data_IF_269995389561
#
_entry.id   IF_269995389561
#
_cell.length_a   1.000
_cell.length_b   1.000
_cell.length_c   1.000
_cell.angle_alpha   90.00
_cell.angle_beta   90.00
_cell.angle_gamma   90.00
#
_symmetry.space_group_name_H-M   'P 1'
#
loop_
_entity.id
_entity.type
_entity.pdbx_description
1 polymer ?
#
# COMPACT_ATOMS: atom_id res chain seq x y z
N UNK A 1 12.38 -33.24 7.98
CA UNK A 1 13.00 -32.91 6.49
C UNK A 1 11.74 -32.91 5.65
N UNK A 2 10.75 -31.79 5.54
CA UNK A 2 9.71 -31.59 4.52
C UNK A 2 10.40 -30.21 3.76
N UNK A 3 10.34 -30.58 3.10
CA UNK A 3 10.37 -29.69 1.74
C UNK A 3 9.61 -28.47 1.36
N UNK A 4 10.48 -27.68 1.61
CA UNK A 4 10.31 -25.69 1.45
C UNK A 4 10.40 -25.49 -0.10
N UNK A 5 9.98 -26.47 -1.04
CA UNK A 5 9.68 -26.18 -2.40
C UNK A 5 8.79 -25.27 -2.88
N UNK A 6 8.78 -24.39 -1.98
CA UNK A 6 7.92 -23.38 -3.29
C UNK A 6 7.99 -22.69 -3.95
N UNK A 7 7.03 -23.19 -5.14
CA UNK A 7 6.86 -22.61 -6.40
C UNK A 7 7.25 -21.01 -6.43
N UNK A 8 8.58 -20.85 -6.79
CA UNK A 8 9.04 -19.35 -7.29
C UNK A 8 7.93 -18.60 -8.77
N UNK A 9 6.60 -18.77 -8.39
CA UNK A 9 5.92 -18.27 -9.79
C UNK A 9 6.78 -17.05 -10.01
N UNK A 10 7.02 -16.49 -11.09
CA UNK A 10 6.87 -14.82 -11.24
C UNK A 10 5.59 -14.72 -10.84
N UNK A 11 5.37 -13.30 -10.17
CA UNK A 11 4.06 -12.86 -9.39
C UNK A 11 3.12 -12.93 -10.73
N UNK A 12 1.73 -12.76 -10.41
CA UNK A 12 0.89 -13.14 -11.19
C UNK A 12 1.18 -11.11 -12.29
N UNK A 13 2.00 -10.79 -12.26
CA UNK A 13 2.17 -9.36 -12.66
C UNK A 13 3.57 -9.38 -13.49
N UNK A 14 4.16 -10.92 -13.92
CA UNK A 14 5.38 -11.24 -14.53
C UNK A 14 6.76 -10.05 -14.39
N UNK A 15 7.01 -9.98 -13.02
CA UNK A 15 7.70 -9.46 -12.03
C UNK A 15 9.07 -9.98 -11.74
N UNK A 16 10.14 -10.10 -12.40
CA UNK A 16 10.93 -10.86 -11.86
C UNK A 16 11.95 -10.13 -10.64
N UNK A 17 11.17 -10.30 -9.65
CA UNK A 17 11.50 -9.17 -8.41
C UNK A 17 11.06 -9.82 -7.09
N UNK A 18 11.35 -9.69 -5.96
CA UNK A 18 10.55 -9.67 -4.86
C UNK A 18 9.80 -8.73 -4.53
N UNK A 19 8.11 -8.91 -4.34
CA UNK A 19 7.45 -7.79 -4.23
C UNK A 19 7.10 -7.83 -2.32
N UNK A 20 7.42 -6.81 -1.38
CA UNK A 20 7.06 -7.14 -0.34
C UNK A 20 5.95 -5.71 -0.01
N UNK A 21 4.59 -6.38 0.04
CA UNK A 21 3.17 -5.35 0.49
C UNK A 21 3.29 -4.71 1.92
N UNK A 22 3.39 -3.49 2.14
CA UNK A 22 3.52 -3.14 3.43
C UNK A 22 2.17 -2.65 3.88
N UNK A 23 1.29 -3.04 4.60
CA UNK A 23 0.25 -2.67 5.28
C UNK A 23 0.08 -2.48 6.61
N UNK A 24 -1.04 -2.38 7.40
CA UNK A 24 -1.41 -1.92 8.53
C UNK A 24 -2.22 -1.17 9.01
N UNK A 25 -2.90 -1.19 10.20
CA UNK A 25 -4.06 -0.04 10.38
C UNK A 25 -3.55 1.52 10.53
N UNK A 26 -4.43 2.02 10.32
CA UNK A 26 -4.17 3.53 10.77
C UNK A 26 -3.45 3.90 12.64
N UNK A 27 -2.30 4.58 12.13
CA UNK A 27 -1.19 4.30 13.53
C UNK A 27 -0.54 3.77 14.02
N UNK A 28 -0.64 2.99 12.61
CA UNK A 28 0.37 1.52 13.30
C UNK A 28 1.89 1.75 13.25
N UNK A 29 2.23 3.01 12.26
CA UNK A 29 3.67 3.00 11.89
C UNK A 29 4.22 2.94 10.77
N UNK A 30 3.40 2.74 9.61
CA UNK A 30 3.60 2.68 8.39
C UNK A 30 4.29 3.65 7.54
N UNK A 31 4.34 4.72 7.67
CA UNK A 31 5.37 5.39 7.37
C UNK A 31 6.84 5.58 7.89
N UNK A 32 6.72 4.91 9.13
CA UNK A 32 8.10 4.81 10.35
C UNK A 32 9.05 3.77 9.24
N UNK A 33 8.46 2.51 8.91
CA UNK A 33 8.95 1.54 8.33
C UNK A 33 9.12 1.55 7.16
N UNK A 34 8.14 2.22 6.40
CA UNK A 34 8.94 2.36 4.83
C UNK A 34 9.93 3.33 4.42
N UNK A 35 9.74 4.75 5.20
CA UNK A 35 11.15 4.89 5.34
C UNK A 35 12.20 4.35 6.05
N UNK A 36 12.17 4.04 7.10
CA UNK A 36 13.51 2.99 7.34
C UNK A 36 14.01 2.36 6.04
N UNK A 37 12.84 1.60 5.43
CA UNK A 37 13.53 0.60 4.04
C UNK A 37 14.05 1.96 2.83
N UNK A 38 13.92 2.64 2.91
CA UNK A 38 14.09 3.70 1.99
C UNK A 38 15.48 4.49 2.29
N UNK A 39 15.60 4.73 3.58
CA UNK A 39 17.17 4.93 3.93
C UNK A 39 18.30 3.76 3.64
N UNK A 40 17.39 2.27 3.71
CA UNK A 40 18.15 1.02 3.47
C UNK A 40 18.62 0.71 1.95
N UNK A 41 18.01 1.91 1.14
CA UNK A 41 18.21 1.43 -0.38
C UNK A 41 16.96 1.13 -1.29
N UNK A 42 16.20 0.76 -0.32
CA UNK A 42 14.81 -0.53 -1.19
C UNK A 42 14.15 0.77 -1.81
N UNK A 43 13.25 0.58 -2.73
CA UNK A 43 12.36 1.58 -3.56
C UNK A 43 11.00 0.88 -3.02
N UNK A 44 10.56 2.37 -2.64
CA UNK A 44 9.25 2.28 -1.79
C UNK A 44 8.44 2.85 -3.14
N UNK A 45 7.15 2.01 -3.39
CA UNK A 45 5.79 2.38 -3.99
C UNK A 45 4.69 2.59 -3.08
N UNK A 46 4.49 3.78 -3.09
CA UNK A 46 3.63 4.26 -2.00
C UNK A 46 2.12 4.60 -3.23
N UNK A 47 0.93 3.58 -2.74
CA UNK A 47 -0.16 3.71 -3.34
C UNK A 47 -1.64 4.94 -3.03
N UNK A 48 -0.74 5.60 -2.43
CA UNK A 48 -1.58 6.84 -2.18
C UNK A 48 -1.17 7.76 -2.80
N UNK A 49 0.64 8.07 -3.31
CA UNK A 49 1.15 8.92 -4.53
C UNK A 49 0.71 8.65 -5.60
N UNK A 50 0.49 6.97 -6.18
CA UNK A 50 -0.16 6.36 -7.50
C UNK A 50 -1.14 6.79 -7.62
N UNK A 51 -2.20 6.64 -6.27
CA UNK A 51 -3.77 7.23 -6.80
C UNK A 51 -3.47 9.29 -7.07
N UNK A 52 -2.67 9.66 -6.79
CA UNK A 52 -2.52 11.21 -7.20
C UNK A 52 -1.77 11.22 -8.47
N UNK A 53 -1.04 10.40 -8.86
CA UNK A 53 -0.46 10.56 -10.03
C UNK A 53 -1.61 10.38 -11.31
N UNK A 54 -2.17 9.35 -11.16
CA UNK A 54 -3.32 9.00 -12.10
C UNK A 54 -3.60 9.61 -13.08
N UNK A 55 -4.21 10.47 -11.28
CA UNK A 55 -5.55 11.57 -12.03
C UNK A 55 -4.46 12.94 -11.85
N UNK A 56 -3.61 12.78 -12.19
CA UNK A 56 -2.89 14.63 -12.61
C UNK A 56 -3.25 15.48 -13.22
N UNK A 57 -3.35 16.35 -13.46
CA UNK A 57 -4.01 17.30 -14.48
C UNK A 57 -3.23 16.89 -16.27
N UNK A 58 -4.50 16.89 -17.15
CA UNK A 58 -3.82 16.83 -18.37
C UNK A 58 -3.59 14.73 -18.76
N UNK A 59 -3.90 14.06 -17.39
CA UNK A 59 -3.75 12.40 -17.68
C UNK A 59 -4.85 11.95 -18.28
N UNK A 60 -4.84 10.69 -18.68
CA UNK A 60 -5.81 9.96 -19.39
C UNK A 60 -7.18 9.83 -18.24
N UNK A 61 -6.69 9.60 -17.25
CA UNK A 61 -7.38 8.78 -16.07
C UNK A 61 -8.57 10.13 -15.98
N UNK A 62 -8.03 10.64 -15.48
CA UNK A 62 -8.95 12.47 -15.38
C UNK A 62 -10.01 12.79 -16.17
N UNK A 63 -9.36 12.14 -17.88
CA UNK A 63 -10.49 12.72 -18.73
C UNK A 63 -11.16 11.68 -18.64
N UNK A 64 -10.53 10.30 -18.15
CA UNK A 64 -11.90 9.46 -18.33
C UNK A 64 -13.23 9.96 -16.87
N UNK A 65 -12.39 10.36 -15.83
CA UNK A 65 -13.32 10.77 -14.72
C UNK A 65 -14.16 12.16 -15.17
N UNK A 66 -13.77 13.19 -16.08
CA UNK A 66 -14.76 14.47 -16.67
C UNK A 66 -16.03 13.56 -17.26
N UNK A 67 -15.26 12.94 -18.33
CA UNK A 67 -16.36 12.25 -19.01
C UNK A 67 -17.19 11.90 -18.74
N UNK A 68 -17.07 10.68 -17.08
CA UNK A 68 -17.95 10.08 -16.20
C UNK A 68 -19.04 10.68 -15.56
N UNK A 69 -18.82 11.80 -14.70
CA UNK A 69 -18.93 12.33 -13.99
C UNK A 69 -19.42 13.95 -14.32
N UNK A 70 -18.92 14.76 -15.30
CA UNK A 70 -19.04 15.92 -15.64
C UNK A 70 -17.87 17.54 -14.99
N UNK A 71 -17.81 18.27 -15.90
CA UNK A 71 -17.06 19.48 -15.69
C UNK A 71 -16.90 19.70 -14.30
N UNK A 72 -17.66 19.46 -13.07
CA UNK A 72 -17.50 19.85 -11.99
C UNK A 72 -16.72 19.33 -11.26
N UNK A 73 -16.14 18.37 -11.50
CA UNK A 73 -14.83 17.15 -10.98
C UNK A 73 -13.31 18.14 -11.17
N UNK A 74 -13.37 19.47 -11.88
CA UNK A 74 -12.12 19.71 -12.23
C UNK A 74 -12.30 21.33 -11.49
N UNK A 75 -11.35 21.33 -10.71
CA UNK A 75 -11.00 22.63 -10.37
C UNK A 75 -10.63 23.98 -11.30
N UNK A 76 -10.54 25.06 -10.71
CA UNK A 76 -9.91 26.86 -11.68
C UNK A 76 -8.83 26.04 -12.01
N UNK A 77 -7.65 25.49 -11.57
CA UNK A 77 -6.67 24.83 -12.08
C UNK A 77 -6.37 24.07 -13.15
N UNK A 78 -7.31 23.04 -13.62
CA UNK A 78 -7.69 21.92 -13.86
C UNK A 78 -7.26 20.92 -13.01
N UNK A 79 -7.08 20.79 -12.18
CA UNK A 79 -6.86 19.41 -11.79
C UNK A 79 -8.17 18.91 -10.84
N UNK A 80 -8.11 17.39 -10.71
CA UNK A 80 -9.01 16.59 -9.73
C UNK A 80 -9.75 17.55 -8.54
N UNK A 81 -10.62 18.14 -8.59
CA UNK A 81 -11.58 18.72 -7.44
C UNK A 81 -11.91 17.24 -6.29
N UNK A 82 -10.87 17.37 -5.48
CA UNK A 82 -10.70 15.99 -4.91
C UNK A 82 -11.66 16.29 -3.73
N UNK A 83 -11.91 17.51 -3.04
CA UNK A 83 -13.17 17.78 -1.77
C UNK A 83 -14.52 17.54 -2.19
N UNK A 84 -14.64 17.93 -3.51
CA UNK A 84 -16.17 17.83 -4.31
C UNK A 84 -16.09 16.08 -4.90
N UNK A 85 -14.98 15.58 -5.04
CA UNK A 85 -15.46 13.99 -5.51
C UNK A 85 -15.63 13.09 -4.15
N UNK A 86 -14.54 13.71 -3.40
CA UNK A 86 -15.19 12.81 -2.13
C UNK A 86 -16.39 12.90 -1.72
N UNK A 87 -17.05 14.46 -1.35
CA UNK A 87 -18.41 13.94 -0.56
C UNK A 87 -19.25 13.63 -1.52
N UNK A 88 -19.22 13.74 -3.20
CA UNK A 88 -20.40 12.93 -3.89
C UNK A 88 -20.21 11.45 -4.23
N UNK A 89 -18.85 10.06 -3.84
CA UNK A 89 -18.54 9.04 -3.28
C UNK A 89 -19.05 8.97 -2.23
N UNK A 90 -19.06 10.05 -1.37
CA UNK A 90 -19.50 9.12 -0.02
C UNK A 90 -21.20 9.12 -0.02
N UNK A 91 -21.83 10.05 -0.38
CA UNK A 91 -22.87 9.27 -0.74
C UNK A 91 -23.54 8.48 -1.95
N UNK A 92 -22.67 8.35 -2.29
CA UNK A 92 -23.46 7.10 -3.69
C UNK A 92 -22.07 5.71 -3.70
N UNK A 93 -22.40 4.70 -3.25
CA UNK A 93 -21.84 3.48 -3.35
C UNK A 93 -21.45 3.38 -5.10
N UNK A 94 -22.69 3.99 -6.04
CA UNK A 94 -22.45 3.39 -7.23
C UNK A 94 -21.15 4.47 -7.73
N UNK A 95 -21.34 5.45 -7.33
CA UNK A 95 -20.37 6.57 -7.67
C UNK A 95 -18.89 6.37 -7.23
N UNK A 96 -18.68 5.88 -5.95
CA UNK A 96 -17.55 4.72 -5.69
C UNK A 96 -17.05 3.82 -6.67
N UNK A 97 -17.77 3.17 -6.91
CA UNK A 97 -17.78 2.08 -7.81
C UNK A 97 -16.68 2.43 -9.42
N UNK A 98 -18.03 3.58 -10.01
CA UNK A 98 -17.24 3.95 -10.87
C UNK A 98 -16.10 4.54 -10.83
N UNK A 99 -15.97 5.07 -10.01
CA UNK A 99 -14.79 6.04 -9.50
C UNK A 99 -13.45 5.22 -9.51
N UNK A 100 -13.78 3.65 -8.80
CA UNK A 100 -13.06 2.70 -8.71
C UNK A 100 -12.62 1.77 -9.88
N UNK A 101 -13.27 1.64 -10.65
CA UNK A 101 -13.77 1.21 -12.33
C UNK A 101 -12.58 2.13 -13.45
N UNK A 102 -12.66 3.32 -12.85
CA UNK A 102 -11.66 4.54 -13.79
C UNK A 102 -10.44 4.05 -13.19
N UNK A 103 -9.95 4.45 -12.20
CA UNK A 103 -8.99 4.58 -11.36
C UNK A 103 -7.72 2.90 -10.98
N UNK A 104 -8.70 2.46 -10.46
CA UNK A 104 -7.64 1.01 -10.13
C UNK A 104 -6.83 0.54 -11.16
N UNK A 105 -7.09 0.37 -12.69
CA UNK A 105 -6.29 -0.56 -13.88
C UNK A 105 -5.41 0.68 -14.43
N UNK A 106 -5.62 2.06 -13.80
CA UNK A 106 -4.26 3.13 -14.17
C UNK A 106 -3.21 2.83 -13.14
N UNK A 107 -3.81 2.95 -12.01
CA UNK A 107 -2.83 2.68 -10.00
C UNK A 107 -1.73 1.32 -10.61
N UNK A 108 -2.79 0.38 -10.67
CA UNK A 108 -2.36 -0.83 -11.10
C UNK A 108 -1.27 -1.06 -12.16
N UNK A 109 -1.48 -0.12 -13.30
CA UNK A 109 -0.71 0.10 -14.19
C UNK A 109 0.74 0.51 -14.45
N UNK A 110 0.53 1.97 -13.60
CA UNK A 110 1.82 2.42 -12.88
C UNK A 110 2.35 2.00 -12.13
N UNK A 111 1.87 1.02 -10.80
CA UNK A 111 2.39 0.15 -9.85
C UNK A 111 3.57 -0.58 -10.74
N UNK A 112 2.89 -1.54 -12.13
CA UNK A 112 3.84 -2.21 -12.57
C UNK A 112 4.83 -1.82 -13.31
N UNK A 113 4.90 -0.60 -13.46
CA UNK A 113 5.72 0.51 -14.40
C UNK A 113 6.95 0.32 -13.44
N UNK A 114 6.98 0.72 -12.28
CA UNK A 114 7.42 1.52 -11.71
C UNK A 114 8.43 0.28 -10.48
N UNK A 115 7.52 -1.07 -10.55
CA UNK A 115 8.09 -1.78 -10.11
C UNK A 115 9.49 -2.72 -11.37
N UNK A 116 8.83 -2.60 -12.75
CA UNK A 116 9.98 -3.36 -13.33
C UNK A 116 10.57 -1.58 -13.51
N UNK A 117 11.10 -0.91 -13.27
CA UNK A 117 12.31 0.34 -13.12
C UNK A 117 12.86 0.10 -12.18
N UNK A 118 12.51 -0.82 -11.19
CA UNK A 118 12.95 -0.85 -9.79
C UNK A 118 14.64 -1.63 -9.29
N UNK A 119 15.62 -0.79 -9.16
CA UNK A 119 17.15 -1.19 -9.32
C UNK A 119 17.45 -2.17 -7.79
N UNK A 120 16.45 -1.53 -6.98
CA UNK A 120 17.33 -2.35 -5.55
C UNK A 120 16.74 -3.74 -5.27
N UNK A 121 17.32 -4.54 -4.53
CA UNK A 121 17.52 -5.56 -4.80
C UNK A 121 15.80 -6.51 -4.53
N UNK A 122 14.86 -5.67 -3.54
CA UNK A 122 13.81 -6.22 -3.94
C UNK A 122 12.50 -4.98 -3.34
N UNK A 123 11.61 -5.06 -3.72
CA UNK A 123 10.40 -3.19 -3.67
C UNK A 123 9.47 -3.06 -2.36
N UNK A 124 9.58 -2.60 -1.84
CA UNK A 124 8.30 -2.11 -0.14
C UNK A 124 7.17 -1.59 -1.53
N UNK A 125 5.99 -2.18 -1.61
CA UNK A 125 4.80 -1.59 -2.28
C UNK A 125 3.90 -1.27 -1.10
N UNK A 126 3.83 0.10 -0.61
CA UNK A 126 2.96 0.78 0.39
C UNK A 126 1.59 0.71 0.23
N UNK A 127 0.38 0.21 1.03
CA UNK A 127 -1.02 0.63 0.70
C UNK A 127 -1.79 0.42 1.86
N UNK A 128 -2.42 1.24 2.30
CA UNK A 128 -3.07 1.16 4.07
C UNK A 128 -4.29 0.33 3.68
N UNK A 129 -4.53 0.12 2.75
CA UNK A 129 -5.63 -0.71 2.80
C UNK A 129 -5.81 -2.00 1.61
N UNK A 130 -4.32 -2.59 1.37
CA UNK A 130 -3.61 -3.36 0.49
C UNK A 130 -4.35 -4.66 0.73
N UNK A 131 -5.10 -4.86 2.02
CA UNK A 131 -5.94 -6.66 2.17
C UNK A 131 -7.21 -6.21 2.23
N UNK A 132 -7.65 -5.16 1.74
CA UNK A 132 -9.00 -4.65 1.73
C UNK A 132 -9.55 -5.04 0.08
N UNK A 133 -10.61 -5.51 -0.35
CA UNK A 133 -10.90 -5.84 -1.31
C UNK A 133 -11.03 -4.60 -2.52
N UNK A 134 -11.13 -3.41 -2.09
CA UNK A 134 -10.89 -2.05 -2.85
C UNK A 134 -9.49 -1.56 -3.07
N UNK A 135 -8.52 -2.14 -2.98
CA UNK A 135 -7.11 -1.84 -2.90
C UNK A 135 -6.52 -2.27 -4.88
N UNK A 136 -7.37 -1.69 -5.95
CA UNK A 136 -7.21 -1.87 -7.19
C UNK A 136 -6.20 -3.05 -7.80
N UNK A 137 -6.32 -4.24 -6.54
CA UNK A 137 -6.05 -5.53 -6.92
C UNK A 137 -4.42 -5.70 -6.74
N UNK A 138 -3.45 -4.77 -5.86
CA UNK A 138 -2.33 -4.50 -5.60
C UNK A 138 -1.36 -5.50 -5.40
N UNK A 139 -2.82 -6.26 -4.11
CA UNK A 139 -2.22 -7.09 -2.92
C UNK A 139 -1.37 -8.69 -4.25
N UNK A 140 -2.12 -8.50 -5.65
CA UNK A 140 -1.95 -9.56 -6.41
C UNK A 140 -0.35 -9.29 -7.15
N UNK A 141 0.39 -8.12 -6.86
CA UNK A 141 0.79 -7.96 -6.88
C UNK A 141 2.37 -7.70 -6.44
N UNK A 142 2.18 -8.23 -5.25
CA UNK A 142 3.13 -8.58 -3.78
C UNK A 142 3.50 -10.31 -3.98
N UNK A 143 4.44 -10.49 -3.94
CA UNK A 143 5.48 -12.11 -3.17
C UNK A 143 5.04 -12.51 -1.65
N UNK A 144 4.59 -11.34 -0.85
CA UNK A 144 4.59 -11.47 0.79
C UNK A 144 3.98 -10.07 1.16
N UNK A 145 3.11 -10.64 2.19
CA UNK A 145 2.57 -9.55 2.86
C UNK A 145 3.32 -9.07 4.14
N UNK A 146 3.76 -7.80 4.34
CA UNK A 146 4.34 -7.55 5.65
C UNK A 146 3.48 -6.31 6.48
N UNK A 147 2.75 -6.70 7.76
CA UNK A 147 1.65 -6.31 8.75
C UNK A 147 2.63 -5.71 9.76
N UNK A 148 2.35 -3.92 9.56
CA UNK A 148 2.83 -3.30 10.88
C UNK A 148 1.99 -3.81 11.83
N UNK A 149 1.51 -4.31 13.16
CA UNK A 149 1.10 -4.39 14.22
C UNK A 149 1.27 -3.36 15.46
N UNK A 150 0.43 -2.26 15.93
CA UNK A 150 0.17 -2.17 17.19
C UNK A 150 -0.98 -2.42 17.63
N UNK A 151 -0.94 -2.04 18.79
CA UNK A 151 -2.46 -2.41 19.77
C UNK A 151 -3.24 -0.81 19.60
N UNK A 152 -4.38 -1.47 19.36
CA UNK A 152 -5.23 -0.29 18.90
C UNK A 152 -5.35 1.00 20.50
N UNK A 153 -5.23 0.89 21.09
CA UNK A 153 -5.18 2.04 22.25
C UNK A 153 -3.84 2.66 21.30
N UNK A 154 -2.50 2.35 21.01
CA UNK A 154 -1.54 3.14 20.37
C UNK A 154 -1.80 3.50 19.00
N UNK A 155 -3.01 2.56 18.21
CA UNK A 155 -2.32 3.25 16.71
C UNK A 155 -3.89 4.61 16.90
N UNK A 156 -4.87 4.68 18.24
CA UNK A 156 -5.89 5.44 18.15
C UNK A 156 -4.95 6.73 18.90
N UNK A 157 -4.13 6.58 19.52
CA UNK A 157 -3.42 7.95 20.41
C UNK A 157 -2.46 8.61 19.20
N UNK A 158 -1.80 7.38 18.63
CA UNK A 158 -0.83 8.32 17.46
C UNK A 158 -1.25 9.20 16.52
N UNK A 159 -2.42 8.28 16.06
CA UNK A 159 -3.68 8.77 14.73
C UNK A 159 -4.03 10.04 15.31
N UNK A 160 -4.54 10.44 16.21
CA UNK A 160 -5.28 11.90 17.12
C UNK A 160 -4.14 12.60 17.41
N UNK A 161 -3.03 12.23 17.69
CA UNK A 161 -1.93 13.18 17.96
C UNK A 161 -1.46 13.77 16.52
N UNK A 162 -1.44 13.06 15.64
CA UNK A 162 -0.74 13.45 14.09
C UNK A 162 -1.83 14.38 13.13
N UNK A 163 -3.37 13.48 13.40
CA UNK A 163 -4.48 14.05 11.93
C UNK A 163 -5.35 14.86 12.71
N UNK A 164 -4.81 15.70 14.36
CA UNK A 164 -5.59 16.46 15.33
C UNK A 164 -6.75 16.33 15.26
N UNK A 165 -7.73 14.61 14.88
CA UNK A 165 -8.71 14.53 15.42
C UNK A 165 -8.85 13.69 16.62
N UNK A 166 -10.44 13.52 16.88
CA UNK A 166 -10.67 12.89 18.06
C UNK A 166 -10.66 11.70 18.26
N UNK A 167 -10.37 10.99 19.16
CA UNK A 167 -10.53 9.19 19.29
C UNK A 167 -11.37 8.47 18.63
N UNK A 168 -12.63 8.90 19.38
CA UNK A 168 -13.63 8.42 17.91
C UNK A 168 -13.87 8.33 16.94
N UNK A 169 -13.23 9.72 15.86
CA UNK A 169 -13.21 9.61 15.16
C UNK A 169 -12.15 8.54 14.02
N UNK A 170 -11.31 8.33 15.07
CA UNK A 170 -10.15 7.13 14.47
C UNK A 170 -10.45 6.24 14.58
N UNK A 171 -11.46 5.66 15.76
CA UNK A 171 -11.88 4.58 16.18
C UNK A 171 -13.57 4.55 14.64
N UNK A 172 -13.91 5.23 14.72
CA UNK A 172 -14.59 5.18 13.12
C UNK A 172 -14.14 4.88 11.91
N UNK A 173 -12.49 5.04 11.79
CA UNK A 173 -11.94 5.26 10.66
C UNK A 173 -11.32 3.80 11.03
N UNK A 174 -11.03 3.24 11.83
CA UNK A 174 -10.24 1.64 12.32
C UNK A 174 -11.83 0.64 12.09
N UNK A 175 -12.99 1.14 11.98
CA UNK A 175 -14.28 -0.06 12.31
C UNK A 175 -14.40 -0.19 10.52
N UNK A 176 -14.27 0.83 9.72
CA UNK A 176 -14.40 0.59 8.39
C UNK A 176 -12.78 -0.52 7.80
N UNK A 177 -11.73 -0.62 8.55
CA UNK A 177 -10.58 -1.07 7.72
C UNK A 177 -10.99 -2.77 8.81
N UNK A 178 -9.94 -3.94 8.18
CA UNK A 178 -10.06 -4.72 8.38
C UNK A 178 -9.69 -4.96 9.69
N UNK A 179 -10.52 -5.83 10.31
CA UNK A 179 -9.95 -5.98 12.04
C UNK A 179 -8.62 -6.48 12.36
N UNK A 180 -7.84 -6.21 13.30
CA UNK A 180 -6.47 -6.40 13.78
C UNK A 180 -6.35 -8.45 13.44
N UNK A 181 -7.36 -8.75 13.92
CA UNK A 181 -7.02 -10.49 13.39
C UNK A 181 -6.97 -10.70 12.24
N UNK A 182 -8.05 -10.22 11.55
CA UNK A 182 -8.22 -10.65 10.07
C UNK A 182 -7.16 -9.84 9.36
N UNK A 183 -6.35 -9.17 9.75
CA UNK A 183 -5.23 -8.19 8.99
C UNK A 183 -4.08 -9.27 9.15
N UNK A 184 -3.77 -9.69 10.92
CA UNK A 184 -2.60 -10.73 10.92
C UNK A 184 -2.71 -12.09 10.62
N UNK A 185 -3.90 -12.68 10.69
CA UNK A 185 -3.66 -14.15 9.71
C UNK A 185 -3.34 -13.80 8.20
N UNK A 186 -3.67 -13.27 7.79
CA UNK A 186 -3.43 -12.40 6.04
C UNK A 186 -1.86 -12.00 5.95
N UNK A 187 -1.36 -12.18 6.87
CA UNK A 187 0.43 -11.45 6.81
C UNK A 187 0.85 -12.90 6.54
N UNK A 188 2.00 -12.61 5.88
CA UNK A 188 3.33 -13.41 5.83
C UNK A 188 4.56 -13.55 6.99
N UNK A 189 4.22 -11.76 6.97
CA UNK A 189 5.49 -11.44 8.11
C UNK A 189 4.67 -10.31 8.75
N UNK A 190 5.30 -10.32 10.50
CA UNK A 190 4.46 -9.35 11.07
C UNK A 190 5.44 -8.20 11.81
N UNK A 191 5.82 -7.41 11.57
CA UNK A 191 6.82 -6.69 12.65
C UNK A 191 5.68 -5.58 13.51
N UNK A 192 5.82 -5.74 15.17
CA UNK A 192 5.58 -5.54 15.99
C UNK A 192 6.28 -4.17 16.61
N UNK A 193 5.41 -2.84 16.53
CA UNK A 193 5.51 -1.58 16.55
C UNK A 193 4.81 -0.97 18.03
N UNK A 194 5.00 -1.69 18.53
CA UNK A 194 4.50 -1.52 20.41
C UNK A 194 5.42 -1.06 21.42
N UNK A 195 6.59 -1.12 20.75
CA UNK A 195 7.83 -0.92 21.77
C UNK A 195 8.80 0.39 21.13
N UNK A 196 9.64 0.42 21.59
CA UNK A 196 10.78 1.36 21.18
C UNK A 196 10.92 1.71 19.95
N UNK A 197 11.66 2.96 19.39
CA UNK A 197 12.05 3.19 17.79
C UNK A 197 13.36 1.54 17.77
N UNK A 198 14.31 1.95 18.49
CA UNK A 198 15.41 0.99 18.60
C UNK A 198 15.09 -0.81 18.61
N UNK A 199 13.58 -0.79 19.52
CA UNK A 199 13.42 -2.35 19.25
C UNK A 199 12.65 -2.51 17.90
N UNK A 200 12.16 -1.44 17.14
CA UNK A 200 11.21 -1.78 15.64
C UNK A 200 12.52 -1.72 14.94
N UNK A 201 13.71 -0.68 15.13
CA UNK A 201 14.25 -0.68 14.17
C UNK A 201 15.15 -2.64 14.11
N UNK A 202 15.68 -2.66 14.99
CA UNK A 202 16.31 -4.25 14.99
C UNK A 202 15.51 -5.64 14.25
N UNK A 203 14.07 -5.12 14.86
CA UNK A 203 13.19 -6.31 14.03
C UNK A 203 13.01 -5.81 12.13
N UNK A 204 13.40 -4.78 11.64
CA UNK A 204 13.30 -4.19 10.35
C UNK A 204 14.43 -5.02 9.71
N UNK A 205 16.06 -4.37 10.58
CA UNK A 205 16.78 -5.36 9.88
C UNK A 205 17.08 -6.68 9.69
N UNK A 206 16.42 -7.21 10.87
CA UNK A 206 15.91 -8.87 10.27
C UNK A 206 15.44 -9.07 9.10
N UNK A 207 14.32 -8.65 9.22
CA UNK A 207 13.48 -8.35 7.91
C UNK A 207 14.26 -7.87 6.61
N UNK A 208 15.04 -7.12 6.96
CA UNK A 208 15.69 -6.88 5.57
C UNK A 208 16.60 -7.54 5.04
N UNK A 209 17.41 -8.58 5.74
CA UNK A 209 18.07 -9.22 6.26
C UNK A 209 17.67 -11.06 5.51
N UNK A 210 16.08 -11.28 6.29
CA UNK A 210 15.05 -11.89 5.09
C UNK A 210 14.76 -11.89 3.64
N UNK A 211 14.64 -10.85 3.66
CA UNK A 211 14.05 -10.48 2.12
C UNK A 211 15.52 -10.17 0.98
N UNK A 212 16.66 -9.48 1.61
CA UNK A 212 17.93 -9.78 1.12
C UNK A 212 18.02 -11.30 0.71
N UNK A 213 18.05 -12.25 1.54
CA UNK A 213 18.36 -13.83 1.00
C UNK A 213 17.09 -14.25 0.00
N UNK A 214 15.81 -13.49 0.39
CA UNK A 214 14.98 -14.09 -0.90
C UNK A 214 15.25 -13.74 -2.30
N UNK A 215 15.61 -12.24 -2.06
CA UNK A 215 15.94 -11.65 -3.54
C UNK A 215 17.04 -12.59 -4.09
N UNK A 216 18.48 -12.59 -3.17
CA UNK A 216 19.52 -13.46 -3.99
C UNK A 216 19.25 -14.73 -5.00
N UNK A 217 18.19 -15.58 -3.74
CA UNK A 217 17.91 -16.64 -4.31
C UNK A 217 17.08 -17.17 -6.12
N UNK A 218 16.22 -15.75 -5.87
CA UNK A 218 15.36 -15.47 -6.99
C UNK A 218 16.13 -15.09 -8.04
N UNK A 219 17.20 -14.08 -8.08
CA UNK A 219 18.51 -13.69 -8.56
C UNK A 219 19.01 -15.11 -9.29
N UNK A 220 19.30 -16.07 -8.39
CA UNK A 220 20.11 -17.34 -8.92
C UNK A 220 18.95 -18.14 -9.97
N UNK A 221 17.73 -18.70 -9.58
CA UNK A 221 16.72 -19.24 -10.10
C UNK A 221 16.41 -18.35 -11.74
N UNK A 222 16.70 -16.95 -11.84
CA UNK A 222 16.03 -16.96 -12.98
C UNK A 222 17.63 -16.72 -14.17
N UNK A 223 18.67 -17.05 -13.82
CA UNK A 223 19.77 -16.86 -14.25
C UNK A 223 20.60 -18.40 -15.00
N UNK A 224 19.63 -19.54 -13.88
CA UNK A 224 20.00 -20.98 -13.98
C UNK A 224 19.42 -21.38 -15.18
#
# INVERSE_FOLDING_TARGET
>A
MTSFMGQLSVNQGGIAMLVVGLTGGIGSGKSQVSRWFAEHGIVIIDADVLAREVVAKGSPTLKKIVAKFGDWVIDEAGELNRRAMREHVFGSAQALMDLEQITHPAIRSRAKELLRAAQSPYVILVAPLLLEASEAGLANLCDRILVVDSHESLQIERASQRDGQTPERIENIMANQLSRHERLRQADDIVDNNGSLDDLYLKLEQLHQKYLAMAGVLLELLVA
#
